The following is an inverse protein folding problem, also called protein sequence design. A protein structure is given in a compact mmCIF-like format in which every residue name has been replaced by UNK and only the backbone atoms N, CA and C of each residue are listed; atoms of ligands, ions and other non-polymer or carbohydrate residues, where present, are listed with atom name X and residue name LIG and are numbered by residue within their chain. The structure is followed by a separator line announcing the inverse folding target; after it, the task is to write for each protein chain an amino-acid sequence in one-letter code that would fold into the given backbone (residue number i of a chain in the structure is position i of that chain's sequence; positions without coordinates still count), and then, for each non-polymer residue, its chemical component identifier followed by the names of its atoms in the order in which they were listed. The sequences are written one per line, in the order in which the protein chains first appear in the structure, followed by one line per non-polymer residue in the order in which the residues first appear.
data_IF_397429060337
#
_entry.id   IF_397429060337
#
_cell.length_a   1.000
_cell.length_b   1.000
_cell.length_c   1.000
_cell.angle_alpha   90.00
_cell.angle_beta   90.00
_cell.angle_gamma   90.00
#
_symmetry.space_group_name_H-M   'P 1'
#
loop_
_entity.id
_entity.type
_entity.pdbx_description
1 polymer ?
#
# COMPACT_ATOMS: atom_id res chain seq x y z
N UNK A 1 -23.72 -9.65 -21.39
CA UNK A 1 -22.36 -8.95 -20.93
C UNK A 1 -21.32 -9.20 -21.91
N UNK A 2 -20.24 -8.51 -22.56
CA UNK A 2 -19.40 -8.99 -23.17
C UNK A 2 -18.23 -9.62 -21.91
N UNK A 3 -18.02 -10.79 -22.74
CA UNK A 3 -16.87 -11.38 -21.81
C UNK A 3 -15.24 -10.86 -22.08
N UNK A 4 -15.09 -10.27 -21.29
CA UNK A 4 -13.48 -9.38 -21.04
C UNK A 4 -12.52 -10.42 -21.08
N UNK A 5 -11.72 -10.98 -21.88
CA UNK A 5 -10.47 -11.72 -22.22
C UNK A 5 -9.83 -11.77 -20.63
N UNK A 6 -9.47 -12.89 -20.29
CA UNK A 6 -8.38 -12.98 -18.70
C UNK A 6 -7.66 -13.39 -19.73
N UNK A 7 -6.24 -12.90 -19.36
CA UNK A 7 -5.00 -13.74 -19.53
C UNK A 7 -3.85 -13.36 -18.66
N UNK A 8 -3.07 -14.14 -18.74
CA UNK A 8 -2.12 -14.59 -17.26
C UNK A 8 -0.65 -12.63 -17.90
N UNK A 9 -1.24 -11.62 -16.89
CA UNK A 9 -0.53 -10.72 -16.75
C UNK A 9 0.26 -10.67 -15.62
N UNK A 10 1.47 -10.00 -15.36
CA UNK A 10 1.82 -9.38 -14.17
C UNK A 10 1.62 -8.33 -13.86
N UNK A 11 1.10 -8.63 -12.02
CA UNK A 11 -0.10 -8.03 -11.46
C UNK A 11 0.48 -6.16 -11.95
N UNK A 12 1.54 -6.06 -12.26
CA UNK A 12 2.40 -4.23 -12.92
C UNK A 12 1.45 -3.88 -14.20
N UNK A 13 1.02 -4.92 -14.59
CA UNK A 13 0.38 -4.83 -15.78
C UNK A 13 -1.12 -5.22 -16.35
N UNK A 14 -1.95 -5.42 -14.70
CA UNK A 14 -3.27 -5.01 -14.95
C UNK A 14 -4.10 -3.81 -14.72
N UNK A 15 -4.97 -3.47 -15.17
CA UNK A 15 -5.96 -2.41 -15.96
C UNK A 15 -6.98 -2.38 -15.38
N UNK A 16 -7.82 -1.37 -15.47
CA UNK A 16 -9.09 -1.29 -15.28
C UNK A 16 -9.90 -2.53 -15.95
N UNK A 17 -9.65 -3.22 -16.68
CA UNK A 17 -10.34 -4.12 -17.90
C UNK A 17 -10.21 -5.73 -16.64
N UNK A 18 -8.76 -5.45 -15.89
CA UNK A 18 -8.66 -7.00 -15.24
C UNK A 18 -9.80 -6.27 -13.86
N UNK A 19 -9.94 -5.67 -13.28
CA UNK A 19 -10.91 -5.24 -12.20
C UNK A 19 -12.75 -5.71 -12.83
N UNK A 20 -12.68 -5.30 -13.83
CA UNK A 20 -14.07 -5.32 -14.54
C UNK A 20 -14.15 -7.00 -14.62
N UNK A 21 -12.90 -7.61 -15.36
CA UNK A 21 -13.22 -9.08 -15.78
C UNK A 21 -13.46 -10.19 -14.26
N UNK A 22 -12.81 -9.40 -12.72
CA UNK A 22 -12.86 -10.09 -11.87
C UNK A 22 -14.00 -9.64 -10.66
N UNK A 23 -15.04 -8.63 -11.53
CA UNK A 23 -15.95 -8.42 -10.39
C UNK A 23 -15.67 -7.36 -9.39
N UNK A 24 -14.61 -6.60 -9.55
CA UNK A 24 -13.75 -5.89 -8.32
C UNK A 24 -14.14 -4.45 -8.78
N UNK A 25 -14.97 -3.92 -7.48
CA UNK A 25 -15.30 -2.12 -7.96
C UNK A 25 -14.26 -1.62 -6.30
N UNK A 26 -14.25 -0.38 -6.54
CA UNK A 26 -13.39 0.34 -5.49
C UNK A 26 -14.17 1.60 -5.09
N UNK A 27 -14.61 1.80 -3.55
CA UNK A 27 -15.28 2.92 -3.30
C UNK A 27 -14.73 3.91 -2.27
N UNK A 28 -14.52 5.15 -2.88
CA UNK A 28 -14.25 5.73 -2.36
C UNK A 28 -15.19 6.04 -0.50
N UNK A 29 -14.40 6.06 0.69
CA UNK A 29 -14.99 6.05 1.65
C UNK A 29 -13.97 7.44 2.77
N UNK A 30 -14.94 7.71 3.31
CA UNK A 30 -14.23 8.47 4.40
C UNK A 30 -13.33 8.48 5.12
N UNK A 31 -12.65 9.47 5.64
CA UNK A 31 -11.15 8.95 6.80
C UNK A 31 -11.91 8.37 8.18
N UNK A 32 -12.80 8.94 8.37
CA UNK A 32 -13.92 8.50 9.73
C UNK A 32 -14.61 7.03 9.58
N UNK A 33 -14.55 7.13 8.17
CA UNK A 33 -15.23 5.71 8.12
C UNK A 33 -14.26 4.49 7.67
N UNK A 34 -13.21 4.46 6.85
CA UNK A 34 -11.97 3.97 6.98
C UNK A 34 -11.35 3.52 7.75
N UNK A 35 -11.03 4.47 8.40
CA UNK A 35 -10.04 4.36 10.14
C UNK A 35 -10.87 3.55 10.89
N UNK A 36 -11.70 3.81 10.92
CA UNK A 36 -12.36 3.78 12.15
C UNK A 36 -12.19 3.93 13.70
N UNK A 37 -11.41 4.85 13.72
CA UNK A 37 -10.16 5.81 14.92
C UNK A 37 -11.45 6.66 14.84
N UNK A 38 -11.36 6.12 16.44
CA UNK A 38 -12.15 7.79 17.65
C UNK A 38 -11.49 8.32 17.77
N UNK A 39 -9.93 8.17 17.93
CA UNK A 39 -8.69 9.41 18.40
C UNK A 39 -7.77 10.27 17.45
N UNK A 40 -7.47 11.25 16.54
CA UNK A 40 -6.71 11.29 16.00
C UNK A 40 -5.47 11.27 16.33
N UNK A 41 -4.41 10.53 15.83
CA UNK A 41 -3.29 10.15 15.98
C UNK A 41 -2.44 11.15 16.59
N UNK A 42 -1.63 11.07 17.49
CA UNK A 42 -0.55 11.75 18.81
C UNK A 42 0.95 11.46 17.29
N UNK A 43 1.31 12.90 17.06
CA UNK A 43 2.87 12.78 16.67
C UNK A 43 4.20 13.32 17.94
N UNK A 44 3.55 13.28 18.67
CA UNK A 44 4.52 13.34 19.84
C UNK A 44 5.72 12.74 19.98
N UNK A 45 5.62 11.62 19.55
CA UNK A 45 7.10 10.43 19.99
C UNK A 45 7.86 10.88 18.39
N UNK A 46 7.53 11.74 17.05
CA UNK A 46 8.43 12.65 16.04
C UNK A 46 9.47 13.43 16.67
N UNK A 47 10.25 13.64 15.93
CA UNK A 47 11.36 14.56 16.41
C UNK A 47 10.22 16.20 15.65
N UNK A 48 9.73 17.01 16.27
CA UNK A 48 9.09 18.12 16.00
C UNK A 48 9.79 19.21 14.71
N UNK A 49 10.91 18.96 14.27
CA UNK A 49 11.55 19.62 13.05
C UNK A 49 11.27 18.62 11.84
N UNK A 50 10.52 17.23 11.55
CA UNK A 50 10.03 16.65 10.81
C UNK A 50 9.08 17.15 10.13
N UNK A 51 8.16 18.17 11.59
CA UNK A 51 6.65 18.76 11.01
C UNK A 51 6.68 19.98 10.86
N UNK A 52 7.79 20.88 10.91
CA UNK A 52 7.91 22.28 10.89
C UNK A 52 8.64 22.70 10.13
N UNK A 53 9.87 21.75 10.09
CA UNK A 53 10.74 22.40 9.06
C UNK A 53 10.96 22.41 7.41
N UNK A 54 10.39 23.17 6.51
CA UNK A 54 10.66 23.03 5.05
C UNK A 54 11.43 22.25 4.44
N UNK A 55 12.70 21.60 5.00
CA UNK A 55 13.52 21.19 4.70
C UNK A 55 14.47 20.65 5.53
N UNK A 56 16.01 20.31 4.89
CA UNK A 56 16.86 19.44 5.34
C UNK A 56 17.88 20.13 5.62
N UNK A 57 18.42 21.29 5.42
CA UNK A 57 19.75 21.76 5.41
C UNK A 57 19.86 22.60 6.54
N UNK A 58 19.07 22.31 7.93
CA UNK A 58 19.09 23.18 9.09
C UNK A 58 20.06 22.46 9.57
N UNK A 59 21.42 23.37 9.61
CA UNK A 59 22.02 22.29 10.53
C UNK A 59 21.92 22.26 12.10
N UNK A 60 21.15 22.32 12.15
CA UNK A 60 20.61 22.01 14.09
C UNK A 60 19.79 20.96 13.86
N UNK A 61 19.78 20.27 12.50
CA UNK A 61 18.67 19.29 12.66
C UNK A 61 19.07 17.90 13.04
N UNK A 62 18.61 17.43 14.13
CA UNK A 62 18.80 15.75 14.64
C UNK A 62 19.14 14.94 13.19
N UNK A 63 20.00 13.89 13.43
CA UNK A 63 20.30 12.74 12.14
C UNK A 63 18.99 12.42 11.43
N UNK A 64 18.44 11.81 12.53
CA UNK A 64 16.92 11.18 11.79
C UNK A 64 15.99 12.52 10.90
N UNK A 65 15.88 13.71 11.57
CA UNK A 65 15.10 14.66 10.97
C UNK A 65 15.76 15.06 9.41
N UNK A 66 17.36 15.16 9.45
CA UNK A 66 17.98 15.61 8.71
C UNK A 66 17.89 14.29 7.35
N UNK A 67 17.81 13.00 7.84
CA UNK A 67 17.54 12.08 7.03
C UNK A 67 16.28 11.81 5.88
N UNK A 68 15.36 12.00 6.75
CA UNK A 68 14.13 11.73 6.38
C UNK A 68 13.36 13.10 5.93
N UNK A 69 13.56 14.36 6.01
CA UNK A 69 13.51 15.52 5.18
C UNK A 69 14.41 15.43 4.12
N UNK A 70 15.90 14.94 3.69
CA UNK A 70 16.36 14.96 2.40
C UNK A 70 15.39 13.81 1.79
N UNK A 71 15.12 12.58 2.29
CA UNK A 71 14.28 11.55 1.82
C UNK A 71 12.65 12.15 0.68
N UNK A 72 12.41 13.56 1.67
CA UNK A 72 11.12 14.36 1.35
C UNK A 72 11.45 15.10 0.47
N UNK A 73 12.94 16.10 0.58
CA UNK A 73 13.32 16.56 -0.95
C UNK A 73 13.33 16.22 -2.20
N UNK A 74 13.90 15.24 -2.19
CA UNK A 74 14.50 14.01 -3.06
C UNK A 74 12.92 13.54 -3.50
N UNK A 75 12.29 13.14 -3.13
CA UNK A 75 10.88 12.83 -3.85
C UNK A 75 10.25 13.86 -4.28
N UNK A 76 9.77 14.48 -3.79
CA UNK A 76 9.09 15.90 -3.94
C UNK A 76 9.66 16.47 -5.32
N UNK A 77 10.75 16.64 -5.42
CA UNK A 77 11.67 16.81 -7.09
C UNK A 77 11.82 15.40 -7.73
N UNK A 78 11.34 14.87 -7.23
CA UNK A 78 11.64 13.18 -8.50
C UNK A 78 11.26 13.18 -9.81
N UNK A 79 12.25 13.32 -10.51
CA UNK A 79 12.26 12.52 -11.99
C UNK A 79 12.02 10.82 -12.18
N UNK A 80 12.30 10.40 -11.07
CA UNK A 80 12.26 8.95 -10.91
C UNK A 80 11.67 8.45 -9.68
N UNK A 81 11.43 7.28 -10.22
CA UNK A 81 9.78 6.61 -9.42
C UNK A 81 10.79 6.07 -7.66
N UNK A 82 12.20 5.72 -8.18
CA UNK A 82 13.13 4.78 -7.07
C UNK A 82 13.15 6.17 -6.03
N UNK A 83 13.24 7.18 -5.88
CA UNK A 83 13.52 8.05 -4.53
C UNK A 83 11.60 8.30 -4.04
N UNK A 84 10.84 8.35 -4.86
CA UNK A 84 9.33 8.08 -4.11
C UNK A 84 9.30 6.57 -2.90
N UNK A 85 9.89 5.74 -3.63
CA UNK A 85 10.12 4.47 -2.84
C UNK A 85 10.73 4.27 -2.14
N UNK A 86 12.07 5.09 -2.09
CA UNK A 86 12.62 5.48 -0.67
C UNK A 86 12.04 5.99 0.26
N UNK A 87 11.56 7.32 -0.15
CA UNK A 87 10.35 7.91 0.82
C UNK A 87 9.62 7.37 1.37
N UNK A 88 9.25 6.59 0.80
CA UNK A 88 7.85 5.75 1.13
C UNK A 88 8.34 4.72 2.25
N UNK A 89 9.61 4.10 1.71
CA UNK A 89 10.06 3.33 2.66
C UNK A 89 10.48 3.74 4.09
N UNK A 90 11.73 5.24 3.78
CA UNK A 90 11.59 6.08 4.83
C UNK A 90 10.78 6.47 5.96
N UNK A 91 9.21 6.75 5.49
CA UNK A 91 7.97 6.94 6.33
C UNK A 91 7.22 6.03 7.12
N UNK A 92 7.19 4.69 6.29
CA UNK A 92 7.26 3.42 7.03
C UNK A 92 8.13 3.26 8.35
N UNK A 93 9.22 3.28 8.54
CA UNK A 93 10.42 3.12 8.91
C UNK A 93 10.10 4.14 9.98
N UNK A 94 9.91 5.64 9.88
CA UNK A 94 9.63 6.64 10.71
C UNK A 94 8.65 6.35 11.88
N UNK A 95 7.41 5.88 11.25
CA UNK A 95 6.60 5.91 11.61
C UNK A 95 6.03 4.24 12.76
N UNK A 96 7.58 3.47 12.58
CA UNK A 96 7.67 2.25 13.25
C UNK A 96 6.78 1.26 12.67
N UNK A 97 6.56 1.02 11.18
CA UNK A 97 6.00 0.00 10.57
C UNK A 97 6.98 -1.32 11.18
N UNK A 98 7.84 -1.62 10.82
CA UNK A 98 9.09 -2.14 11.29
C UNK A 98 9.10 -2.24 12.58
N UNK A 99 7.95 -2.79 13.23
CA UNK A 99 7.93 -3.08 14.84
C UNK A 99 8.84 -4.84 14.68
N UNK A 100 8.71 -5.20 15.70
CA UNK A 100 9.60 -6.74 16.10
C UNK A 100 9.05 -7.69 15.79
N UNK A 101 9.96 -8.00 14.44
CA UNK A 101 9.48 -9.05 13.76
C UNK A 101 8.82 -8.94 12.32
N UNK A 102 8.72 -7.54 11.79
CA UNK A 102 8.54 -7.07 10.91
C UNK A 102 9.40 -6.11 10.03
N UNK A 103 9.92 -6.50 9.00
CA UNK A 103 10.79 -5.62 8.35
C UNK A 103 10.26 -5.10 6.56
N UNK A 104 10.21 -3.72 6.85
CA UNK A 104 10.15 -2.74 5.43
C UNK A 104 11.18 -3.70 4.48
N UNK A 105 10.39 -3.55 3.19
CA UNK A 105 11.33 -4.93 2.15
C UNK A 105 10.83 -3.65 0.89
N UNK A 106 12.21 -3.46 -0.15
CA UNK A 106 11.98 -2.58 -1.14
C UNK A 106 11.80 -3.72 -2.42
N UNK A 107 11.05 -3.32 -3.33
CA UNK A 107 11.10 -4.09 -4.52
C UNK A 107 11.06 -5.45 -4.65
N UNK A 108 10.46 -6.26 -3.61
CA UNK A 108 9.96 -7.55 -3.41
C UNK A 108 8.77 -8.38 -4.11
N UNK A 109 8.92 -9.22 -5.09
CA UNK A 109 8.93 -10.03 -6.27
C UNK A 109 7.74 -10.83 -5.42
N UNK A 110 6.37 -11.17 -5.36
CA UNK A 110 5.44 -11.72 -5.15
C UNK A 110 4.45 -12.59 -6.39
N UNK A 111 5.03 -14.06 -5.90
CA UNK A 111 4.32 -15.00 -6.99
C UNK A 111 3.02 -14.56 -7.07
N UNK A 112 2.54 -14.73 -8.75
CA UNK A 112 1.01 -14.60 -8.47
C UNK A 112 0.29 -15.43 -9.32
N UNK A 113 0.07 -16.73 -9.09
CA UNK A 113 -0.67 -17.47 -9.81
C UNK A 113 -2.21 -17.04 -10.22
N UNK A 114 -2.12 -16.89 -11.89
CA UNK A 114 -3.30 -15.88 -12.57
C UNK A 114 -3.31 -17.09 -14.14
N UNK A 115 -4.55 -17.08 -14.43
CA UNK A 115 -5.11 -18.22 -15.68
C UNK A 115 -4.20 -19.23 -16.13
N UNK A 116 -3.89 -19.96 -14.96
CA UNK A 116 -3.09 -21.01 -14.64
C UNK A 116 -1.73 -21.53 -15.10
N UNK A 117 -0.93 -20.36 -15.11
CA UNK A 117 0.13 -19.53 -14.95
C UNK A 117 0.52 -18.81 -13.77
N UNK A 118 2.13 -19.03 -13.51
CA UNK A 118 2.86 -18.33 -12.46
C UNK A 118 3.75 -16.89 -13.22
N UNK A 119 3.07 -15.83 -12.58
CA UNK A 119 3.44 -14.53 -13.35
C UNK A 119 3.99 -13.74 -11.84
N UNK A 120 4.49 -12.58 -11.54
CA UNK A 120 5.18 -11.55 -10.77
C UNK A 120 4.08 -10.61 -10.34
N UNK A 121 4.02 -10.45 -9.25
CA UNK A 121 3.68 -8.91 -8.66
C UNK A 121 4.43 -8.03 -7.92
N UNK A 122 5.37 -6.74 -8.97
CA UNK A 122 6.12 -6.68 -7.71
C UNK A 122 5.58 -5.41 -7.06
N UNK A 123 5.68 -5.40 -5.86
CA UNK A 123 5.57 -4.38 -4.86
C UNK A 123 6.83 -3.59 -4.81
N UNK A 124 6.80 -2.44 -4.82
CA UNK A 124 7.56 -1.08 -4.77
C UNK A 124 8.51 -1.09 -3.41
N UNK A 125 7.41 -0.91 -2.23
CA UNK A 125 7.82 -1.29 -0.92
C UNK A 125 6.33 -2.08 -0.18
N UNK A 126 6.65 -3.25 0.68
CA UNK A 126 6.13 -4.18 1.38
C UNK A 126 6.78 -4.29 3.42
N UNK A 127 5.74 -4.50 3.45
CA UNK A 127 5.83 -5.11 4.90
C UNK A 127 6.10 -6.73 5.22
N UNK A 128 7.05 -7.46 5.87
CA UNK A 128 7.16 -8.66 5.23
C UNK A 128 7.19 -9.16 7.45
N UNK A 129 6.59 -10.34 7.62
CA UNK A 129 6.66 -10.48 8.79
C UNK A 129 7.32 -11.60 8.84
N UNK A 130 8.13 -12.19 9.70
CA UNK A 130 8.65 -13.69 9.55
C UNK A 130 8.58 -15.04 10.03
N UNK A 131 9.01 -15.78 9.06
CA UNK A 131 9.69 -15.65 7.62
C UNK A 131 9.53 -14.91 6.78
N UNK A 132 8.16 -14.64 6.34
CA UNK A 132 7.58 -14.69 4.95
C UNK A 132 6.23 -14.46 4.91
N UNK A 133 5.69 -14.04 5.50
CA UNK A 133 4.09 -13.41 5.48
C UNK A 133 4.14 -11.81 4.79
N UNK A 134 3.10 -11.63 4.01
CA UNK A 134 3.20 -10.36 3.45
C UNK A 134 1.99 -9.33 4.26
N UNK A 135 2.53 -8.24 4.78
CA UNK A 135 1.45 -7.92 5.83
C UNK A 135 0.44 -6.54 5.44
N UNK A 136 1.39 -6.10 4.34
CA UNK A 136 0.94 -4.63 3.72
C UNK A 136 1.82 -4.63 2.42
N UNK A 137 1.07 -3.75 1.14
CA UNK A 137 1.57 -3.89 -0.09
C UNK A 137 1.38 -2.24 -0.14
N UNK A 138 3.04 -1.48 -0.52
CA UNK A 138 2.81 -0.06 -1.10
C UNK A 138 3.24 -0.59 -2.73
N UNK A 139 2.35 0.35 -3.02
CA UNK A 139 2.74 0.79 -4.93
C UNK A 139 2.74 2.01 -4.92
N UNK A 140 4.05 2.22 -5.88
CA UNK A 140 4.58 3.48 -6.17
C UNK A 140 3.61 3.92 -7.12
N UNK A 141 2.65 4.85 -7.48
CA UNK A 141 1.90 5.40 -8.42
C UNK A 141 2.47 5.77 -9.95
N UNK A 142 2.66 5.34 -10.59
CA UNK A 142 3.23 5.80 -11.73
C UNK A 142 2.98 6.41 -12.69
N UNK A 143 2.22 7.73 -12.44
CA UNK A 143 1.97 8.81 -12.94
C UNK A 143 3.37 9.25 -13.47
N UNK A 144 4.46 9.47 -13.52
CA UNK A 144 5.58 9.72 -13.73
C UNK A 144 5.92 8.75 -15.40
N UNK A 145 5.42 7.40 -15.54
CA UNK A 145 5.24 6.44 -16.51
C UNK A 145 4.19 6.53 -17.47
N UNK A 146 3.09 7.63 -17.05
CA UNK A 146 1.90 7.25 -17.97
C UNK A 146 1.21 5.83 -17.90
N UNK A 147 1.09 5.18 -17.07
CA UNK A 147 0.26 3.99 -16.68
C UNK A 147 -0.31 5.02 -15.34
N UNK A 148 -1.98 5.06 -15.66
CA UNK A 148 -3.06 5.15 -14.80
C UNK A 148 -3.71 4.32 -13.78
N UNK A 149 -3.02 3.10 -13.42
CA UNK A 149 -3.25 1.78 -13.22
C UNK A 149 -2.82 1.12 -12.17
N UNK A 150 -2.37 1.88 -11.06
CA UNK A 150 -2.14 2.05 -9.55
C UNK A 150 -3.07 1.24 -8.88
N UNK A 151 -4.64 1.79 -9.24
CA UNK A 151 -5.41 0.92 -8.44
C UNK A 151 -6.07 -0.63 -8.62
N UNK A 152 -5.32 -1.05 -10.08
CA UNK A 152 -5.54 -2.12 -10.58
C UNK A 152 -4.32 -3.45 -9.92
N UNK A 153 -3.27 -1.92 -10.08
CA UNK A 153 -1.90 -2.72 -9.23
C UNK A 153 -1.92 -3.01 -7.97
N UNK A 154 -2.73 -2.50 -6.82
CA UNK A 154 -3.04 -2.36 -5.39
C UNK A 154 -3.85 -4.29 -5.12
N UNK A 155 -5.13 -4.10 -6.11
CA UNK A 155 -5.84 -5.35 -6.14
C UNK A 155 -5.26 -6.47 -6.42
N UNK A 156 -4.16 -6.84 -7.74
CA UNK A 156 -3.06 -7.80 -8.38
C UNK A 156 -2.20 -8.17 -7.17
N UNK A 157 -1.40 -7.10 -6.54
CA UNK A 157 -0.90 -6.81 -5.04
C UNK A 157 -1.68 -7.93 -3.71
N UNK A 158 -2.38 -7.51 -3.45
CA UNK A 158 -3.18 -8.12 -2.84
C UNK A 158 -3.58 -9.54 -2.82
N UNK A 159 -3.62 -9.87 -4.36
CA UNK A 159 -4.60 -10.87 -4.64
C UNK A 159 -3.21 -12.05 -4.57
N UNK A 160 -1.82 -11.68 -4.81
CA UNK A 160 -0.98 -12.33 -4.81
C UNK A 160 -0.06 -12.48 -3.30
N UNK A 161 -0.39 -11.51 -2.64
CA UNK A 161 0.33 -11.26 -0.87
C UNK A 161 -1.03 -12.61 -0.82
N UNK A 162 -2.06 -12.44 -0.71
CA UNK A 162 -3.21 -13.62 -0.42
C UNK A 162 -2.98 -15.35 -1.13
N UNK A 163 -2.34 -15.20 -1.66
CA UNK A 163 -2.05 -16.79 -2.33
C UNK A 163 -0.68 -17.02 -2.10
N UNK A 164 0.21 -15.82 -1.85
CA UNK A 164 1.92 -16.00 -1.13
C UNK A 164 1.61 -16.72 0.01
N UNK A 165 0.65 -16.21 0.50
CA UNK A 165 0.61 -16.31 2.73
C UNK A 165 0.12 -17.88 2.71
N UNK A 166 -0.90 -17.76 2.10
CA UNK A 166 -1.56 -19.47 2.21
C UNK A 166 -0.87 -20.03 1.75
N UNK A 167 0.00 -19.99 0.54
CA UNK A 167 1.45 -21.20 -0.20
C UNK A 167 2.30 -21.36 1.43
N UNK A 168 2.46 -19.84 2.14
CA UNK A 168 3.52 -20.22 3.26
C UNK A 168 3.31 -20.93 4.07
N UNK A 169 1.61 -20.61 4.43
CA UNK A 169 0.84 -21.56 5.58
C UNK A 169 0.98 -22.76 5.47
N UNK A 170 0.52 -23.37 4.56
CA UNK A 170 0.52 -24.67 4.15
C UNK A 170 2.14 -25.76 4.21
N UNK A 171 2.53 -24.60 3.36
CA UNK A 171 4.20 -25.29 4.15
C UNK A 171 4.66 -25.00 5.07
N UNK A 172 4.19 -24.65 6.11
CA UNK A 172 4.31 -24.93 7.38
C UNK A 172 3.43 -25.90 8.34
N UNK A 173 2.32 -26.67 7.33
CA UNK A 173 1.25 -27.07 8.27
C UNK A 173 0.34 -26.45 9.12
N UNK A 174 -0.03 -24.91 8.83
CA UNK A 174 -0.86 -24.14 8.70
C UNK A 174 -2.02 -24.51 8.57
N UNK A 175 -3.20 -24.06 8.84
CA UNK A 175 -4.60 -24.26 7.46
C UNK A 175 -4.57 -22.80 6.54
N UNK A 176 -4.31 -23.37 5.52
CA UNK A 176 -5.48 -21.47 4.67
C UNK A 176 -6.39 -20.92 5.20
N UNK A 177 -6.20 -19.93 5.08
CA UNK A 177 -7.00 -18.90 5.28
C UNK A 177 -7.89 -18.88 4.23
N UNK A 178 -9.58 -18.03 4.52
CA UNK A 178 -10.70 -18.29 3.39
C UNK A 178 -10.59 -16.52 2.85
N UNK A 179 -10.12 -16.10 4.03
CA UNK A 179 -10.02 -14.61 3.58
C UNK A 179 -9.06 -13.88 4.36
N UNK A 180 -8.48 -12.59 3.66
CA UNK A 180 -7.94 -11.95 3.98
C UNK A 180 -8.09 -10.36 3.76
N UNK A 181 -7.93 -9.85 4.83
CA UNK A 181 -8.26 -7.95 4.59
C UNK A 181 -6.48 -7.63 4.32
N UNK A 182 -5.86 -7.13 2.82
CA UNK A 182 -4.60 -6.77 2.57
C UNK A 182 -4.83 -5.39 2.85
N UNK A 183 -4.25 -4.79 3.47
CA UNK A 183 -3.69 -3.38 3.65
C UNK A 183 -2.75 -2.77 2.67
N UNK A 184 -3.38 -1.60 1.63
CA UNK A 184 -2.37 -1.60 0.87
C UNK A 184 -2.29 0.15 0.48
N UNK A 185 -1.25 0.68 0.00
CA UNK A 185 -0.72 2.29 -0.06
C UNK A 185 -0.57 2.18 -1.58
N UNK A 186 -1.02 3.90 -2.01
CA UNK A 186 -0.16 3.96 -3.21
C UNK A 186 0.37 4.93 -2.70
N UNK A 187 1.47 5.74 -3.41
CA UNK A 187 2.09 6.99 -3.87
C UNK A 187 1.83 7.80 -4.68
N UNK A 188 1.57 8.63 -4.65
CA UNK A 188 1.82 9.64 -6.01
C UNK A 188 2.21 10.56 -5.57
N UNK A 189 3.68 11.00 -6.41
CA UNK A 189 4.57 11.61 -5.40
C UNK A 189 4.79 11.59 -3.82
N UNK A 190 4.22 12.26 -3.12
CA UNK A 190 4.72 12.25 -1.73
C UNK A 190 3.71 12.27 -1.52
N UNK A 191 2.25 12.07 -2.00
CA UNK A 191 0.59 11.99 -1.73
C UNK A 191 0.09 10.89 -1.43
N UNK A 192 -0.29 9.75 -0.36
CA UNK A 192 -0.73 8.49 0.10
C UNK A 192 -2.43 8.17 0.05
N UNK A 193 -2.39 7.56 -0.89
CA UNK A 193 -4.05 7.21 -0.27
C UNK A 193 -4.02 5.62 -0.33
N UNK A 194 -4.57 5.32 0.87
CA UNK A 194 -4.93 3.79 1.32
C UNK A 194 -6.00 3.10 1.16
N UNK A 195 -5.81 1.25 1.05
CA UNK A 195 -6.58 0.46 0.24
C UNK A 195 -6.62 -0.64 1.27
N UNK A 196 -8.16 -0.81 1.41
CA UNK A 196 -7.88 -2.11 2.15
C UNK A 196 -8.78 -3.06 0.91
N UNK A 197 -8.35 -4.39 0.79
CA UNK A 197 -8.45 -4.98 -0.08
C UNK A 197 -9.27 -6.25 0.58
N UNK A 198 -10.29 -6.79 0.56
CA UNK A 198 -10.99 -7.94 0.70
C UNK A 198 -10.59 -9.14 -0.08
N UNK A 199 -9.61 -10.08 -0.03
CA UNK A 199 -9.35 -11.02 -0.65
C UNK A 199 -9.82 -12.69 -0.09
N UNK A 200 -11.02 -12.96 -1.16
CA UNK A 200 -11.37 -14.34 -0.46
C UNK A 200 -10.31 -15.69 -1.51
N UNK A 201 -10.53 -16.79 -1.12
CA UNK A 201 -10.52 -17.81 -2.11
C UNK A 201 -11.03 -17.63 -3.06
N UNK A 202 -12.37 -17.51 -2.86
CA UNK A 202 -12.95 -17.55 -4.32
C UNK A 202 -12.78 -16.31 -5.38
N UNK A 203 -12.20 -15.30 -4.69
CA UNK A 203 -11.60 -14.48 -5.61
C UNK A 203 -10.29 -14.99 -6.17
N UNK A 204 -9.40 -15.77 -5.27
CA UNK A 204 -7.92 -16.03 -5.42
C UNK A 204 -8.19 -17.05 -6.58
N UNK A 205 -8.96 -17.95 -6.35
CA UNK A 205 -9.29 -19.49 -7.24
C UNK A 205 -10.01 -18.66 -8.78
N UNK A 206 -10.51 -17.84 -8.59
CA UNK A 206 -11.57 -17.00 -9.97
C UNK A 206 -10.13 -16.78 -10.86
N UNK A 207 -9.16 -15.94 -10.10
CA UNK A 207 -8.11 -15.21 -10.80
C UNK A 207 -7.14 -16.68 -11.38
N UNK A 208 -6.69 -17.61 -10.30
CA UNK A 208 -5.85 -18.85 -10.70
C UNK A 208 -6.46 -19.35 -11.79
N UNK A 209 -7.75 -19.58 -12.21
CA UNK A 209 -8.34 -20.45 -12.92
C UNK A 209 -8.95 -19.75 -14.66
N UNK A 210 -8.73 -18.57 -14.40
CA UNK A 210 -9.45 -17.45 -14.73
C UNK A 210 -10.95 -18.04 -15.02
N UNK A 211 -11.73 -17.60 -14.04
CA UNK A 211 -13.11 -17.38 -14.28
C UNK A 211 -13.74 -16.13 -13.88
N UNK A 212 -15.11 -16.48 -13.98
CA UNK A 212 -15.80 -14.95 -13.42
C UNK A 212 -16.29 -15.52 -12.08
N UNK A 213 -15.58 -14.64 -11.02
CA UNK A 213 -16.55 -14.29 -9.41
C UNK A 213 -17.81 -14.16 -9.62
N UNK A 214 -18.15 -14.94 -8.92
CA UNK A 214 -19.77 -14.80 -8.77
C UNK A 214 -20.00 -13.24 -7.72
N UNK A 215 -19.28 -13.39 -6.92
CA UNK A 215 -19.22 -12.42 -5.90
C UNK A 215 -18.67 -11.08 -6.01
N UNK A 216 -19.34 -10.03 -6.05
CA UNK A 216 -18.43 -8.79 -6.56
C UNK A 216 -17.49 -8.27 -4.69
N UNK A 217 -16.21 -7.92 -5.51
CA UNK A 217 -15.19 -8.06 -4.81
C UNK A 217 -15.18 -6.48 -4.27
N UNK A 218 -15.28 -5.67 -2.84
CA UNK A 218 -15.87 -4.14 -2.79
C UNK A 218 -14.45 -4.00 -1.78
N UNK A 219 -13.28 -2.79 -3.02
CA UNK A 219 -12.45 -2.12 -2.57
C UNK A 219 -12.48 -0.76 -1.56
N UNK A 220 -12.01 -0.97 -0.07
CA UNK A 220 -12.20 0.20 -0.01
C UNK A 220 -10.69 1.46 0.19
N UNK A 221 -10.93 2.47 -0.59
CA UNK A 221 -10.54 3.54 -1.16
C UNK A 221 -10.43 4.89 -0.03
N UNK A 222 -9.48 5.45 0.65
CA UNK A 222 -9.21 6.41 1.49
C UNK A 222 -8.28 7.27 0.80
N UNK A 223 -8.74 8.61 0.75
CA UNK A 223 -7.74 9.53 0.32
C UNK A 223 -7.19 10.51 0.96
N UNK A 224 -5.64 11.28 1.05
CA UNK A 224 -6.13 12.23 2.15
C UNK A 224 -5.68 13.36 1.25
N UNK A 225 -6.81 14.27 1.01
CA UNK A 225 -6.94 15.52 1.07
C UNK A 225 -6.81 16.71 1.83
N UNK A 226 -6.80 17.62 1.47
CA UNK A 226 -6.53 19.33 2.13
C UNK A 226 -7.90 19.93 1.31
N UNK A 227 -8.22 20.42 2.15
CA UNK A 227 -9.50 21.40 1.00
C UNK A 227 -8.79 22.66 0.69
N UNK A 228 -7.85 22.95 0.71
CA UNK A 228 -6.68 24.46 0.59
C UNK A 228 -5.23 24.05 0.33
N UNK A 229 -4.97 22.95 -0.51
CA UNK A 229 -3.89 22.59 -0.98
C UNK A 229 -3.58 24.07 -2.14
N UNK A 230 -2.31 24.57 -1.91
CA UNK A 230 -2.14 26.11 -3.04
C UNK A 230 -2.01 25.06 -4.24
N UNK A 231 -1.10 23.80 -4.20
CA UNK A 231 -0.79 23.14 -5.46
C UNK A 231 -0.97 21.71 -4.98
N UNK A 232 -1.81 21.00 -6.01
CA UNK A 232 -1.58 19.87 -6.09
C UNK A 232 -0.35 18.57 -5.72
N UNK A 233 0.79 19.39 -6.17
CA UNK A 233 2.17 18.88 -6.59
C UNK A 233 2.81 18.90 -5.05
N UNK A 234 2.60 19.77 -4.34
CA UNK A 234 3.75 20.14 -3.35
C UNK A 234 3.20 18.88 -2.36
N UNK A 235 2.73 17.83 -2.13
CA UNK A 235 2.29 16.89 -1.49
C UNK A 235 3.18 17.01 0.11
N UNK A 236 3.84 16.48 0.67
CA UNK A 236 4.20 16.61 1.92
C UNK A 236 5.26 17.52 2.16
N UNK A 237 5.91 17.98 1.30
CA UNK A 237 6.69 19.31 1.13
C UNK A 237 5.76 20.90 2.21
N UNK A 238 4.37 20.63 1.71
CA UNK A 238 4.00 21.56 2.48
C UNK A 238 3.48 20.77 4.04
N UNK A 239 3.90 21.29 4.88
CA UNK A 239 3.96 21.13 6.69
C UNK A 239 2.77 20.98 7.14
N UNK A 240 1.78 21.63 6.81
CA UNK A 240 0.08 20.83 7.17
C UNK A 240 -0.08 19.75 6.92
N UNK A 241 0.00 19.45 4.95
CA UNK A 241 -0.39 17.97 4.63
C UNK A 241 0.57 17.04 4.77
N UNK A 242 1.92 17.55 5.19
CA UNK A 242 3.14 16.44 5.99
C UNK A 242 2.09 15.88 7.20
N UNK A 243 1.83 16.92 8.13
CA UNK A 243 1.14 16.57 9.08
C UNK A 243 0.07 15.77 9.22
N UNK A 244 -1.07 16.23 8.60
CA UNK A 244 -2.35 15.16 8.19
C UNK A 244 -1.96 13.97 7.39
N UNK A 245 -1.14 13.64 6.72
CA UNK A 245 -0.57 12.40 5.74
C UNK A 245 0.58 11.07 6.90
N UNK A 246 1.22 12.00 8.22
CA UNK A 246 1.96 11.51 8.80
C UNK A 246 0.72 10.85 10.38
N UNK A 247 -0.55 11.55 10.47
CA UNK A 247 -1.53 10.86 11.04
C UNK A 247 -2.24 10.12 9.83
N UNK A 248 -2.56 10.22 8.85
CA UNK A 248 -3.18 8.96 8.73
C UNK A 248 -2.24 7.78 7.93
N UNK A 249 -1.46 7.49 8.25
CA UNK A 249 -0.76 6.81 8.19
C UNK A 249 -0.70 5.64 9.75
N UNK A 250 -0.05 6.81 10.66
CA UNK A 250 -0.55 5.96 12.17
C UNK A 250 -2.24 5.38 11.60
N UNK A 251 -2.93 6.12 12.00
CA UNK A 251 -4.34 5.67 11.22
C UNK A 251 -4.74 4.39 10.45
N UNK A 252 -3.90 4.42 9.39
CA UNK A 252 -3.68 3.17 8.88
C UNK A 252 -2.72 2.09 9.54
N UNK A 253 -1.93 2.42 9.85
CA UNK A 253 -1.01 1.10 10.54
C UNK A 253 -1.48 0.93 11.25
N UNK A 254 -2.56 1.56 12.74
CA UNK A 254 -3.74 0.82 13.78
C UNK A 254 -4.48 -0.34 13.11
N UNK A 255 -5.06 0.24 11.89
CA UNK A 255 -6.21 -0.31 11.07
C UNK A 255 -5.69 -1.66 10.70
N UNK A 256 -4.32 -1.89 10.10
CA UNK A 256 -3.49 -2.97 9.63
C UNK A 256 -3.00 -4.14 10.22
N UNK A 257 -2.95 -3.13 11.72
CA UNK A 257 -2.23 -3.92 12.32
C UNK A 257 -3.84 -4.80 13.11
N UNK A 258 -4.50 -4.45 13.27
CA UNK A 258 -6.45 -5.28 13.85
C UNK A 258 -6.38 -6.30 12.54
N UNK A 259 -6.09 -6.20 11.57
CA UNK A 259 -6.34 -6.75 10.64
C UNK A 259 -5.33 -8.37 10.68
N UNK A 260 -4.16 -7.99 10.36
CA UNK A 260 -2.92 -8.69 10.23
C UNK A 260 -2.87 -9.82 11.97
N UNK A 261 -3.30 -9.59 13.00
CA UNK A 261 -3.19 -9.91 14.24
C UNK A 261 -4.18 -10.88 14.59
N UNK A 262 -5.34 -10.42 13.20
CA UNK A 262 -6.03 -11.93 13.52
C UNK A 262 -5.70 -13.31 12.95
N UNK A 263 -4.34 -13.51 12.09
CA UNK A 263 -3.63 -14.54 11.61
C UNK A 263 -2.05 -14.58 11.72
N UNK A 264 -1.68 -13.74 12.58
CA UNK A 264 -0.14 -14.54 13.22
C UNK A 264 -0.55 -14.29 14.35
N UNK A 265 -1.55 -14.76 15.23
CA UNK A 265 -1.57 -15.59 16.48
C UNK A 265 -2.01 -17.32 15.94
#
# INVERSE_FOLDING_TARGET
MAQLIRSAKSGSDWTIAELLAYNVSITPTSPAVFFQSGSDPSLDHLDPAILTSPGGDDPNLSDIAADYLGYLDLATHASQESAIDDFAAATLKLLGFNERHSNVATRYIIPLTICGETRAAQTDVCLIYRPTTILLALVGDKTLSNKTNAEAQVVAEAIAAFQFNNTKREARGQPVLEAMNIPCITMSGTIPTFYLVPVTQALSDAVATAQYPSTQTRVLKCVTVMAHQRRISDGMADTEFRKLALKRFLAFKSLAKSHWQQFLA
#
